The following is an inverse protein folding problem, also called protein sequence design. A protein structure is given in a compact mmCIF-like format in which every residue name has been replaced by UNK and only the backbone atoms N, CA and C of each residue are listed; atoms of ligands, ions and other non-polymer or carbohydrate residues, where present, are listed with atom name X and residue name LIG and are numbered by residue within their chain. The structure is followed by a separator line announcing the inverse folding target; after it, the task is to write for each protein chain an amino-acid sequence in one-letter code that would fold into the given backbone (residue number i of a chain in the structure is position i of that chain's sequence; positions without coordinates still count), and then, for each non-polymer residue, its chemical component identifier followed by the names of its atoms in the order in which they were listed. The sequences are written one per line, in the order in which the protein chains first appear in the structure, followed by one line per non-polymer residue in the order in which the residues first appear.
data_IF_854176658183
#
_entry.id   IF_854176658183
#
_cell.length_a   1.000
_cell.length_b   1.000
_cell.length_c   1.000
_cell.angle_alpha   90.00
_cell.angle_beta   90.00
_cell.angle_gamma   90.00
#
_symmetry.space_group_name_H-M   'P 1'
#
loop_
_entity.id
_entity.type
_entity.pdbx_description
1 polymer ?
#
# COMPACT_ATOMS: atom_id res chain seq x y z
N UNK A 1 27.64 -35.08 41.76
CA UNK A 1 28.67 -36.52 42.13
C UNK A 1 29.77 -35.44 43.17
N UNK A 2 29.73 -35.84 44.77
CA UNK A 2 30.30 -36.42 45.19
C UNK A 2 31.69 -35.76 45.70
N UNK A 3 32.15 -35.13 46.65
CA UNK A 3 32.61 -35.81 48.15
C UNK A 3 33.73 -34.66 48.65
N UNK A 4 34.08 -34.33 49.62
CA UNK A 4 33.58 -34.90 50.99
C UNK A 4 34.60 -33.88 51.54
N UNK A 5 34.48 -33.07 52.77
CA UNK A 5 34.93 -32.79 54.04
C UNK A 5 35.74 -34.69 54.31
N UNK A 6 36.56 -34.36 55.48
CA UNK A 6 36.69 -33.69 56.66
C UNK A 6 37.55 -33.33 57.40
N UNK A 7 38.11 -32.27 58.13
CA UNK A 7 37.88 -32.60 59.91
C UNK A 7 39.37 -32.94 60.55
N UNK A 8 39.22 -32.51 61.21
CA UNK A 8 39.66 -32.83 63.37
C UNK A 8 40.90 -32.20 63.60
N UNK A 9 41.38 -32.10 64.33
CA UNK A 9 41.21 -31.96 66.12
C UNK A 9 42.34 -31.50 66.74
N UNK A 10 42.42 -31.47 68.24
CA UNK A 10 43.02 -31.10 69.02
C UNK A 10 44.10 -30.90 69.08
N UNK A 11 44.97 -30.62 70.06
CA UNK A 11 44.29 -30.80 71.74
C UNK A 11 45.65 -29.33 72.69
N UNK A 12 45.36 -29.27 73.19
CA UNK A 12 45.64 -28.63 74.67
C UNK A 12 46.51 -30.11 75.20
N UNK A 13 47.63 -29.99 76.04
CA UNK A 13 47.21 -29.78 77.36
C UNK A 13 48.78 -28.73 77.90
N UNK A 14 47.78 -28.21 79.38
CA UNK A 14 48.19 -28.30 80.35
C UNK A 14 49.89 -28.65 80.93
N UNK A 15 50.36 -27.58 81.48
CA UNK A 15 50.77 -27.90 82.60
C UNK A 15 52.32 -27.26 82.98
N UNK A 16 52.95 -26.49 84.26
CA UNK A 16 52.92 -26.37 85.60
C UNK A 16 53.63 -25.58 86.04
N UNK A 17 53.35 -25.06 86.96
CA UNK A 17 54.03 -24.29 88.54
C UNK A 17 55.45 -24.57 87.88
N UNK A 18 56.14 -22.82 88.77
CA UNK A 18 56.33 -23.01 90.31
C UNK A 18 57.03 -21.86 90.39
N UNK A 19 56.24 -20.87 91.13
CA UNK A 19 56.93 -20.58 92.87
C UNK A 19 58.24 -19.82 92.88
N UNK A 20 58.18 -18.54 92.72
CA UNK A 20 59.24 -18.18 93.34
C UNK A 20 59.23 -17.09 93.87
N UNK A 21 58.32 -16.72 94.62
CA UNK A 21 58.30 -15.75 95.67
C UNK A 21 59.64 -14.96 96.52
N UNK A 22 60.40 -14.62 95.88
CA UNK A 22 61.41 -13.84 96.68
C UNK A 22 60.82 -12.49 97.12
N UNK A 23 60.70 -12.33 98.46
CA UNK A 23 60.15 -11.74 99.43
C UNK A 23 61.14 -10.36 98.86
N UNK A 24 60.77 -9.01 98.59
CA UNK A 24 61.17 -7.97 98.69
C UNK A 24 61.27 -7.23 100.19
N UNK A 25 62.67 -7.11 100.03
CA UNK A 25 63.52 -6.58 101.39
C UNK A 25 62.59 -5.20 101.94
N UNK A 26 62.54 -5.07 102.84
CA UNK A 26 61.54 -3.74 103.47
C UNK A 26 61.92 -2.67 102.74
N UNK A 27 63.31 -2.66 102.47
CA UNK A 27 63.92 -1.67 101.52
C UNK A 27 63.01 -0.99 100.34
N UNK A 28 62.47 -2.41 99.92
CA UNK A 28 62.11 -2.04 98.49
C UNK A 28 60.45 -1.56 98.29
N UNK A 29 59.93 -1.81 100.17
CA UNK A 29 58.57 -1.64 99.84
C UNK A 29 58.27 0.48 100.18
N UNK A 30 59.72 0.65 99.97
CA UNK A 30 59.64 2.17 100.72
C UNK A 30 59.71 3.30 99.43
N UNK A 31 59.95 2.99 98.16
CA UNK A 31 60.20 3.77 96.80
C UNK A 31 58.38 3.72 96.34
N UNK A 32 58.05 5.04 96.40
CA UNK A 32 56.75 5.54 95.83
C UNK A 32 56.99 4.94 94.18
N UNK A 33 56.12 4.44 93.83
CA UNK A 33 55.80 3.80 92.93
C UNK A 33 55.58 5.55 91.88
N UNK A 34 56.53 5.65 91.05
CA UNK A 34 55.92 6.71 89.98
C UNK A 34 55.13 6.70 89.28
N UNK A 35 53.79 7.19 89.15
CA UNK A 35 52.97 6.42 88.23
C UNK A 35 53.31 6.91 86.81
N UNK A 36 53.15 5.92 86.24
CA UNK A 36 53.16 5.89 84.65
C UNK A 36 53.22 7.33 83.56
N UNK A 37 54.23 7.79 83.16
CA UNK A 37 54.33 9.81 82.43
C UNK A 37 53.11 9.29 81.70
N UNK A 38 51.93 10.18 82.03
CA UNK A 38 50.83 10.70 80.91
C UNK A 38 51.77 10.48 79.33
N UNK A 39 51.83 9.38 78.75
CA UNK A 39 51.30 10.03 77.32
C UNK A 39 50.70 10.77 76.68
N UNK A 40 51.21 11.79 76.15
CA UNK A 40 50.20 13.19 75.73
C UNK A 40 49.84 12.38 74.55
N UNK A 41 48.53 11.75 74.04
CA UNK A 41 48.04 11.11 73.20
C UNK A 41 47.74 12.09 72.08
N UNK A 42 47.65 13.62 71.92
CA UNK A 42 47.53 14.25 71.87
C UNK A 42 48.85 14.79 70.98
N UNK A 43 50.15 14.45 71.39
CA UNK A 43 51.41 14.66 70.48
C UNK A 43 51.68 13.18 69.04
N UNK A 44 51.06 12.71 69.80
CA UNK A 44 50.82 11.24 68.69
C UNK A 44 50.02 11.31 68.02
N UNK A 45 48.88 11.86 68.05
CA UNK A 45 47.51 11.92 66.95
C UNK A 45 48.18 13.24 66.22
N UNK A 46 49.09 14.12 66.45
CA UNK A 46 49.47 15.26 65.65
C UNK A 46 50.89 14.77 64.74
N UNK A 47 51.52 13.98 65.33
CA UNK A 47 52.16 13.30 64.19
C UNK A 47 51.87 12.32 63.11
N UNK A 48 51.17 11.48 63.38
CA UNK A 48 49.85 10.83 61.84
C UNK A 48 49.36 11.68 60.96
N UNK A 49 48.75 13.60 61.09
CA UNK A 49 48.59 13.78 60.64
C UNK A 49 49.41 14.74 60.10
N UNK A 50 50.84 14.57 59.65
CA UNK A 50 51.58 15.55 58.58
C UNK A 50 50.85 15.01 57.04
N UNK A 51 50.20 16.32 57.00
CA UNK A 51 49.30 16.61 55.46
C UNK A 51 50.54 15.95 54.60
N UNK A 52 50.04 14.50 53.73
CA UNK A 52 51.06 14.65 52.04
C UNK A 52 50.27 14.98 51.24
N UNK A 53 51.13 16.45 51.45
CA UNK A 53 50.10 17.68 50.06
C UNK A 53 49.96 17.28 48.69
N UNK A 54 50.47 16.15 48.52
CA UNK A 54 50.50 15.65 47.09
C UNK A 54 49.67 14.51 47.17
N UNK A 55 49.17 13.64 48.17
CA UNK A 55 48.20 12.50 48.21
C UNK A 55 47.00 13.23 49.07
N UNK A 56 46.75 14.39 49.26
CA UNK A 56 45.92 14.93 49.68
C UNK A 56 45.11 15.99 48.04
N UNK A 57 45.98 16.31 47.37
CA UNK A 57 45.43 17.17 46.11
C UNK A 57 45.16 16.25 45.23
N UNK A 58 45.95 14.72 45.02
CA UNK A 58 45.44 13.51 44.08
C UNK A 58 44.12 13.33 45.12
N UNK A 59 43.82 13.09 46.21
CA UNK A 59 42.79 12.13 46.87
C UNK A 59 41.45 13.66 46.41
N UNK A 60 41.20 14.89 46.60
CA UNK A 60 40.68 15.80 46.04
C UNK A 60 40.23 15.84 45.08
N UNK A 61 41.18 15.76 43.76
CA UNK A 61 40.91 15.55 42.12
C UNK A 61 40.17 14.41 42.01
N UNK A 62 40.40 13.53 42.45
CA UNK A 62 40.10 12.02 42.63
C UNK A 62 38.06 12.24 43.21
N UNK A 63 38.14 13.00 44.36
CA UNK A 63 37.00 13.22 44.79
C UNK A 63 36.21 14.22 43.67
N UNK A 64 36.73 15.05 43.24
CA UNK A 64 36.14 15.53 42.05
C UNK A 64 35.66 15.00 40.88
N UNK A 65 36.89 14.18 40.47
CA UNK A 65 36.50 13.55 39.40
C UNK A 65 35.28 12.51 39.79
N UNK A 66 35.02 11.74 40.70
CA UNK A 66 34.04 10.89 41.26
C UNK A 66 32.45 11.52 41.39
N UNK A 67 32.93 13.05 41.79
CA UNK A 67 31.41 13.57 42.43
C UNK A 67 30.80 14.21 40.75
N UNK A 68 31.76 14.34 39.51
CA UNK A 68 31.70 14.79 38.78
C UNK A 68 30.96 14.00 38.02
N UNK A 69 31.63 12.68 38.09
CA UNK A 69 30.90 11.82 36.99
C UNK A 69 29.49 11.10 37.49
N UNK A 70 29.43 10.64 39.10
CA UNK A 70 28.26 10.78 39.62
C UNK A 70 27.13 11.72 38.85
N UNK A 71 27.66 12.77 39.32
CA UNK A 71 26.46 14.17 38.51
C UNK A 71 26.44 13.61 36.86
N UNK A 72 27.21 13.43 35.86
CA UNK A 72 26.92 12.92 34.84
C UNK A 72 26.26 11.69 34.71
N UNK A 73 26.30 11.01 35.62
CA UNK A 73 25.28 9.69 36.07
C UNK A 73 24.25 10.24 35.68
N UNK A 74 23.60 11.10 37.12
CA UNK A 74 22.36 11.56 37.29
C UNK A 74 21.86 12.21 36.42
N UNK A 75 22.38 13.16 35.43
CA UNK A 75 22.05 13.60 34.65
C UNK A 75 21.61 13.03 33.32
N UNK A 76 22.64 12.23 32.91
CA UNK A 76 21.83 11.26 32.11
C UNK A 76 21.09 10.74 32.35
N UNK A 77 20.97 10.06 33.89
CA UNK A 77 19.49 8.89 34.02
C UNK A 77 18.48 9.81 34.16
N UNK A 78 18.64 11.07 34.41
CA UNK A 78 17.33 12.12 34.27
C UNK A 78 16.75 12.62 33.19
N UNK A 79 17.72 12.87 31.81
CA UNK A 79 17.87 13.28 30.54
C UNK A 79 17.07 11.78 30.01
N UNK A 80 17.95 10.70 30.15
CA UNK A 80 17.14 9.41 29.55
C UNK A 80 15.59 8.79 29.60
N UNK A 81 15.43 9.46 31.70
CA UNK A 81 13.70 9.24 32.47
C UNK A 81 13.10 10.30 31.26
N UNK A 82 13.38 11.84 31.03
CA UNK A 82 12.78 12.97 30.47
C UNK A 82 12.44 12.12 28.69
N UNK A 83 13.20 11.48 28.06
CA UNK A 83 12.78 10.99 26.45
C UNK A 83 12.07 9.85 26.75
N UNK A 84 12.01 8.90 27.54
CA UNK A 84 10.66 8.31 27.59
C UNK A 84 9.34 8.84 28.18
N UNK A 85 9.32 10.16 29.02
CA UNK A 85 8.50 10.86 29.36
C UNK A 85 7.05 10.56 28.54
N UNK A 86 5.92 11.02 28.39
CA UNK A 86 4.96 10.53 28.03
C UNK A 86 4.69 11.77 26.83
N UNK A 87 4.35 11.88 25.54
CA UNK A 87 4.17 12.94 24.75
C UNK A 87 2.87 13.96 25.37
N UNK A 88 2.33 14.97 25.12
CA UNK A 88 1.77 15.82 24.97
C UNK A 88 0.38 15.40 23.93
N UNK A 89 0.23 14.94 22.92
CA UNK A 89 -0.54 14.13 22.07
C UNK A 89 -1.34 12.98 22.62
N UNK A 90 -3.04 13.37 22.80
CA UNK A 90 -3.92 12.72 22.89
C UNK A 90 -4.51 12.16 21.96
N UNK A 91 -4.18 11.92 20.74
CA UNK A 91 -4.94 11.10 19.60
C UNK A 91 -4.25 10.58 18.74
N UNK A 92 -4.40 9.73 18.00
CA UNK A 92 -3.73 9.27 16.74
C UNK A 92 -3.46 10.35 15.69
N UNK A 93 -2.38 10.82 15.22
CA UNK A 93 -1.81 11.77 14.46
C UNK A 93 -0.74 11.48 13.28
N UNK A 94 -1.58 11.58 12.38
CA UNK A 94 -0.55 11.30 11.17
C UNK A 94 0.39 12.74 10.71
N UNK A 95 1.97 12.70 10.88
CA UNK A 95 2.71 13.68 10.70
C UNK A 95 3.44 13.69 8.97
N UNK A 96 3.57 14.97 8.84
CA UNK A 96 4.37 14.64 7.42
C UNK A 96 5.50 15.32 7.63
N UNK A 97 6.71 14.46 7.07
CA UNK A 97 8.37 14.72 7.44
C UNK A 97 8.52 14.90 6.22
N UNK A 98 8.66 16.26 5.16
CA UNK A 98 9.26 16.42 3.93
C UNK A 98 10.81 15.85 3.69
N UNK A 99 10.96 15.65 2.13
CA UNK A 99 12.15 15.41 2.03
C UNK A 99 13.24 16.63 2.49
N UNK A 100 14.52 16.72 2.64
CA UNK A 100 15.38 17.41 2.60
C UNK A 100 15.23 18.53 4.00
N UNK A 101 14.72 18.01 4.95
CA UNK A 101 14.65 18.78 6.32
C UNK A 101 15.44 18.11 6.76
N UNK A 102 16.19 18.91 7.49
CA UNK A 102 16.86 18.67 8.73
C UNK A 102 16.54 18.42 10.43
N UNK A 103 16.91 17.93 11.03
CA UNK A 103 16.85 17.36 12.44
C UNK A 103 16.11 18.57 13.55
N UNK A 104 16.56 20.11 13.25
CA UNK A 104 15.97 21.04 13.59
C UNK A 104 14.95 21.70 12.87
N UNK A 105 14.73 21.85 12.03
CA UNK A 105 13.37 21.75 11.06
C UNK A 105 11.85 20.69 11.56
N UNK A 106 12.82 19.41 11.70
CA UNK A 106 11.83 18.65 11.99
C UNK A 106 11.42 18.39 13.12
N UNK A 107 12.52 18.82 14.28
CA UNK A 107 11.98 19.26 15.67
C UNK A 107 10.77 20.03 15.78
N UNK A 108 11.08 21.27 15.22
CA UNK A 108 10.41 23.01 15.22
C UNK A 108 8.98 22.43 14.55
N UNK A 109 8.51 21.51 13.40
CA UNK A 109 7.64 20.99 13.07
C UNK A 109 6.96 19.98 14.08
N UNK A 110 7.37 19.21 14.59
CA UNK A 110 6.87 18.27 15.97
C UNK A 110 6.32 19.17 16.62
N UNK A 111 7.26 20.28 17.29
CA UNK A 111 6.61 20.56 18.49
C UNK A 111 5.65 21.92 18.25
N UNK A 112 5.46 22.25 16.71
CA UNK A 112 4.34 23.38 16.04
C UNK A 112 2.97 22.32 15.72
N UNK A 113 3.42 21.11 15.51
CA UNK A 113 2.08 20.11 15.24
C UNK A 113 1.80 19.48 16.88
N UNK A 114 1.84 20.21 17.90
CA UNK A 114 1.52 19.56 19.23
C UNK A 114 1.99 18.09 19.68
N UNK A 115 3.42 17.56 18.84
CA UNK A 115 3.28 16.09 19.23
C UNK A 115 4.58 16.21 20.17
N UNK A 116 5.35 17.07 20.01
CA UNK A 116 6.11 16.68 21.01
C UNK A 116 6.42 18.71 22.29
N UNK A 117 6.23 18.31 23.48
CA UNK A 117 6.28 19.42 24.41
C UNK A 117 7.73 20.38 24.01
N UNK A 118 8.93 19.78 23.52
CA UNK A 118 10.37 20.90 23.43
C UNK A 118 10.72 20.10 22.34
N UNK A 119 10.81 21.05 21.15
CA UNK A 119 11.86 20.86 20.32
C UNK A 119 13.54 20.59 20.39
N UNK A 120 13.56 21.28 21.97
CA UNK A 120 15.05 20.93 22.51
C UNK A 120 15.66 19.48 22.71
N UNK A 121 14.17 19.29 23.72
CA UNK A 121 14.43 17.67 23.92
C UNK A 121 14.68 16.39 23.05
N UNK A 122 13.70 16.69 22.01
CA UNK A 122 14.14 15.79 20.48
C UNK A 122 15.58 16.16 19.81
N UNK A 123 16.00 17.30 19.80
CA UNK A 123 16.85 17.64 19.13
C UNK A 123 18.64 16.58 19.94
N UNK A 124 18.26 17.10 21.32
CA UNK A 124 19.25 16.38 22.22
C UNK A 124 19.20 14.91 22.20
N UNK A 125 17.78 14.86 22.30
CA UNK A 125 17.61 12.96 22.68
C UNK A 125 17.73 12.31 21.21
N UNK A 126 18.10 12.98 20.13
CA UNK A 126 18.22 12.40 19.04
C UNK A 126 19.90 12.03 18.55
N UNK A 127 20.50 13.47 18.88
CA UNK A 127 22.42 13.23 19.01
C UNK A 127 22.92 12.56 19.88
N UNK A 128 21.68 12.52 21.07
CA UNK A 128 22.29 11.28 22.26
C UNK A 128 22.51 9.60 21.98
N UNK A 129 20.97 9.84 21.16
CA UNK A 129 20.97 8.03 20.40
C UNK A 129 22.09 7.99 19.70
N UNK A 130 22.18 8.82 18.44
CA UNK A 130 22.95 8.92 17.45
C UNK A 130 24.37 8.59 17.95
N UNK A 131 24.82 9.29 19.34
CA UNK A 131 25.98 8.85 19.96
C UNK A 131 26.27 7.69 20.52
N UNK A 132 25.49 7.17 21.39
CA UNK A 132 25.25 5.99 21.89
C UNK A 132 25.30 4.70 20.38
N UNK A 133 24.62 5.03 19.05
CA UNK A 133 24.66 4.03 18.25
C UNK A 133 25.79 4.34 17.29
N UNK A 134 26.88 4.49 17.50
CA UNK A 134 28.22 5.34 17.26
C UNK A 134 29.26 4.33 17.79
N UNK A 135 28.60 4.45 19.67
CA UNK A 135 29.88 3.72 19.89
C UNK A 135 29.84 2.34 20.39
N UNK A 136 28.62 1.70 19.66
CA UNK A 136 27.81 0.09 20.17
C UNK A 136 28.48 -0.19 18.51
N UNK A 137 28.66 0.63 17.49
CA UNK A 137 29.48 0.15 16.24
C UNK A 137 28.16 -0.04 15.28
N UNK A 138 26.81 0.72 15.68
CA UNK A 138 25.54 0.83 14.91
C UNK A 138 25.63 2.20 13.66
N UNK A 139 24.87 1.23 12.75
CA UNK A 139 25.06 2.47 11.32
C UNK A 139 24.44 3.09 11.69
N UNK A 140 24.68 4.84 11.57
CA UNK A 140 24.23 6.09 11.95
C UNK A 140 23.04 6.55 11.96
N UNK A 141 22.00 6.43 12.84
CA UNK A 141 20.74 6.59 13.10
C UNK A 141 20.34 7.89 11.94
N UNK A 142 19.08 7.79 10.82
CA UNK A 142 18.99 9.20 9.88
C UNK A 142 17.43 9.07 10.18
N UNK A 143 16.87 10.11 10.28
CA UNK A 143 15.35 10.80 9.76
C UNK A 143 14.98 10.56 8.95
N UNK A 144 14.00 10.05 8.49
CA UNK A 144 13.33 9.48 6.92
C UNK A 144 12.15 10.19 6.67
N UNK A 145 12.48 10.78 5.47
CA UNK A 145 11.05 11.59 5.44
C UNK A 145 9.83 10.37 5.03
N UNK A 146 9.11 11.05 5.01
CA UNK A 146 7.49 10.00 4.88
C UNK A 146 6.27 10.85 6.13
N UNK A 147 5.15 9.89 5.55
CA UNK A 147 4.04 10.34 6.74
C UNK A 147 3.99 8.87 7.60
N UNK A 148 4.21 9.73 8.77
CA UNK A 148 3.81 8.88 10.10
C UNK A 148 3.04 9.15 11.30
N UNK A 149 2.54 7.49 11.27
CA UNK A 149 1.04 7.91 12.06
C UNK A 149 1.94 7.63 13.81
N UNK A 150 1.56 8.62 14.37
CA UNK A 150 2.01 8.72 15.98
C UNK A 150 0.92 8.51 16.96
N UNK A 151 1.78 7.71 18.02
CA UNK A 151 0.26 7.15 19.27
C UNK A 151 -0.05 8.37 19.84
N UNK A 152 -1.27 8.27 20.53
CA UNK A 152 -1.24 9.14 22.15
C UNK A 152 -0.25 9.02 22.82
N UNK A 153 0.13 10.16 23.45
CA UNK A 153 1.23 9.84 24.92
C UNK A 153 2.24 9.32 24.27
N UNK A 154 2.64 9.47 22.53
CA UNK A 154 4.13 8.73 22.51
C UNK A 154 5.56 9.96 23.15
N UNK A 155 6.30 8.74 23.67
CA UNK A 155 7.49 9.68 24.10
C UNK A 155 8.67 9.80 22.77
N UNK A 156 9.00 11.32 23.04
CA UNK A 156 10.23 11.91 22.20
C UNK A 156 10.93 10.53 21.84
N UNK A 157 11.71 9.59 22.55
CA UNK A 157 12.52 8.72 22.05
C UNK A 157 11.73 7.30 20.94
N UNK A 158 10.47 7.02 21.51
CA UNK A 158 9.88 6.41 20.81
C UNK A 158 9.16 7.12 18.93
N UNK A 159 9.36 8.50 19.07
CA UNK A 159 9.36 9.48 18.07
C UNK A 159 10.49 9.10 17.22
N UNK A 160 11.58 9.65 17.53
CA UNK A 160 12.96 9.57 17.04
C UNK A 160 12.86 7.99 16.74
N UNK A 161 13.12 6.78 17.10
CA UNK A 161 12.97 5.42 16.37
C UNK A 161 11.94 5.18 15.78
N UNK A 162 10.50 5.69 15.73
CA UNK A 162 9.48 5.62 14.94
C UNK A 162 10.03 6.09 13.38
N UNK A 163 10.63 7.58 13.65
CA UNK A 163 10.94 7.73 12.07
C UNK A 163 12.52 7.80 11.15
N UNK A 164 13.30 7.04 12.52
CA UNK A 164 14.41 6.20 11.47
C UNK A 164 14.43 5.30 11.27
N UNK A 165 13.29 4.45 11.90
CA UNK A 165 12.96 2.88 11.52
C UNK A 165 12.23 3.37 9.70
N UNK A 166 12.04 4.86 9.57
CA UNK A 166 11.26 4.38 8.48
C UNK A 166 9.34 3.66 8.66
N UNK A 167 9.04 3.37 9.38
CA UNK A 167 7.70 3.16 9.60
C UNK A 167 6.36 3.98 9.17
N UNK A 168 6.73 4.31 7.63
CA UNK A 168 6.00 5.18 6.74
C UNK A 168 4.73 4.68 7.49
N UNK A 169 3.29 5.25 7.46
CA UNK A 169 1.75 5.03 6.60
C UNK A 169 1.88 4.98 5.22
N UNK A 170 1.55 3.47 5.00
CA UNK A 170 1.61 3.11 3.95
C UNK A 170 0.12 2.59 3.30
N UNK A 171 0.24 3.56 1.75
CA UNK A 171 -1.57 3.76 0.67
C UNK A 171 -1.17 2.29 0.11
N UNK A 172 -2.58 1.83 -0.01
CA UNK A 172 -2.69 0.67 -1.37
C UNK A 172 -3.66 1.37 -2.58
N UNK A 173 -2.27 0.74 -3.80
CA UNK A 173 -3.07 1.61 -5.13
C UNK A 173 -3.20 -0.07 -5.61
N UNK A 174 -4.82 -0.24 -5.93
CA UNK A 174 -5.28 -1.33 -6.61
C UNK A 174 -5.60 -1.14 -7.76
N UNK A 175 -4.04 -1.85 -9.08
CA UNK A 175 -4.39 -1.50 -10.43
C UNK A 175 -5.42 -2.59 -11.19
N UNK A 176 -6.69 -2.51 -11.42
CA UNK A 176 -7.30 -3.71 -11.79
C UNK A 176 -6.86 -4.49 -12.95
N UNK A 177 -6.90 -5.49 -13.17
CA UNK A 177 -6.81 -6.57 -14.44
C UNK A 177 -8.09 -6.46 -15.35
N UNK A 178 -7.19 -6.43 -16.46
CA UNK A 178 -7.23 -5.97 -17.79
C UNK A 178 -8.00 -4.61 -18.28
N UNK A 179 -7.06 -3.55 -17.64
CA UNK A 179 -6.40 -2.70 -18.05
C UNK A 179 -5.74 -2.30 -19.10
N UNK A 180 -5.73 -1.20 -19.87
CA UNK A 180 -4.44 -0.92 -20.97
C UNK A 180 -3.32 -0.62 -20.38
N UNK A 181 -2.04 -0.53 -20.95
CA UNK A 181 -0.98 0.14 -20.32
C UNK A 181 -1.39 2.07 -20.45
N UNK A 182 -2.23 2.57 -20.94
CA UNK A 182 -2.34 4.13 -21.06
C UNK A 182 -3.81 4.17 -19.88
N UNK A 183 -4.45 3.07 -20.06
CA UNK A 183 -5.80 3.50 -18.65
C UNK A 183 -5.02 3.37 -17.27
N UNK A 184 -3.70 2.63 -16.84
CA UNK A 184 -2.92 2.18 -15.83
C UNK A 184 -2.44 3.38 -15.59
N UNK A 185 -1.96 4.15 -16.83
CA UNK A 185 -0.59 5.86 -16.67
C UNK A 185 -1.84 6.42 -16.14
N UNK A 186 -3.21 6.66 -16.78
CA UNK A 186 -3.80 7.57 -16.32
C UNK A 186 -4.48 7.74 -15.14
N UNK A 187 -4.75 6.10 -14.81
CA UNK A 187 -5.05 6.40 -13.07
C UNK A 187 -3.79 6.38 -11.89
N UNK A 188 -2.74 6.10 -12.46
CA UNK A 188 -1.74 6.57 -11.76
C UNK A 188 -1.57 8.02 -11.64
N UNK A 189 -1.52 8.74 -13.04
CA UNK A 189 -1.64 10.30 -12.85
C UNK A 189 -2.52 10.60 -12.19
N UNK A 190 -3.82 10.21 -12.23
CA UNK A 190 -5.07 10.95 -11.24
C UNK A 190 -5.07 10.54 -9.43
N UNK A 191 -4.35 9.50 -9.23
CA UNK A 191 -3.63 9.45 -7.59
C UNK A 191 -2.98 10.47 -7.09
N UNK A 192 -3.94 10.80 -5.90
CA UNK A 192 -2.78 11.96 -5.09
C UNK A 192 -1.69 11.61 -4.44
N UNK A 193 -1.97 10.65 -4.16
CA UNK A 193 -0.91 10.11 -3.26
C UNK A 193 0.24 9.45 -3.81
N UNK A 194 0.39 9.92 -4.81
CA UNK A 194 1.44 9.45 -5.79
C UNK A 194 2.25 10.73 -6.35
N UNK A 195 3.34 10.77 -6.81
CA UNK A 195 4.15 12.13 -7.21
C UNK A 195 5.10 11.58 -8.09
N UNK A 196 5.73 12.66 -8.99
CA UNK A 196 6.24 12.85 -10.18
C UNK A 196 5.88 12.78 -11.39
N UNK A 197 6.05 12.56 -12.43
CA UNK A 197 5.95 12.66 -13.82
C UNK A 197 6.22 10.73 -13.89
N UNK A 198 5.33 10.80 -15.37
CA UNK A 198 5.54 9.06 -16.01
C UNK A 198 6.42 9.20 -17.21
N UNK A 199 7.25 9.21 -17.70
CA UNK A 199 8.11 9.02 -19.09
C UNK A 199 7.97 8.83 -20.24
N UNK A 200 7.29 7.30 -20.24
CA UNK A 200 6.30 6.82 -21.58
C UNK A 200 5.35 5.98 -20.42
N UNK A 201 4.69 5.03 -21.80
CA UNK A 201 3.20 4.66 -21.39
C UNK A 201 3.98 3.25 -21.66
N UNK A 202 4.07 2.48 -20.66
CA UNK A 202 4.71 0.89 -20.81
C UNK A 202 3.71 0.28 -22.22
N UNK A 203 5.03 -0.85 -22.45
CA UNK A 203 4.26 -1.71 -23.96
C UNK A 203 3.07 -2.71 -23.14
N UNK A 204 2.28 -2.80 -23.55
CA UNK A 204 1.22 -3.12 -23.64
C UNK A 204 0.96 -4.85 -22.85
N UNK A 205 0.46 -5.16 -22.06
CA UNK A 205 0.85 -6.21 -21.20
C UNK A 205 2.53 -6.70 -20.51
N UNK A 206 2.76 -5.73 -20.57
CA UNK A 206 4.03 -5.47 -19.79
C UNK A 206 4.20 -5.72 -18.06
N UNK A 207 2.80 -5.40 -18.01
CA UNK A 207 2.23 -4.56 -16.48
C UNK A 207 2.22 -5.65 -15.64
N UNK A 208 2.45 -6.07 -14.48
CA UNK A 208 1.60 -6.58 -13.23
C UNK A 208 0.30 -6.30 -12.91
N UNK A 209 -1.11 -5.91 -13.21
CA UNK A 209 -2.15 -5.89 -12.24
C UNK A 209 -1.98 -6.23 -11.04
N UNK A 210 -2.05 -5.28 -10.02
CA UNK A 210 -2.16 -5.98 -8.59
C UNK A 210 -2.38 -4.98 -7.66
N UNK A 211 -2.75 -5.09 -6.18
CA UNK A 211 -2.22 -4.04 -4.99
C UNK A 211 -1.09 -4.16 -4.65
N UNK A 212 -0.53 -2.63 -4.86
CA UNK A 212 0.54 -2.07 -4.41
C UNK A 212 0.59 -1.19 -3.05
N UNK A 213 1.59 -1.29 -2.20
CA UNK A 213 1.29 -0.50 -0.81
C UNK A 213 2.66 0.03 -0.93
N UNK A 214 2.49 1.45 -0.77
CA UNK A 214 3.42 2.52 -1.24
C UNK A 214 3.28 3.50 0.04
N UNK A 215 4.64 4.24 0.37
CA UNK A 215 4.42 5.64 0.91
C UNK A 215 3.86 6.66 0.11
N UNK A 216 3.80 7.40 0.64
CA UNK A 216 3.00 8.67 0.60
C UNK A 216 4.00 9.59 -0.56
N UNK A 217 3.56 10.07 -1.41
CA UNK A 217 4.17 10.84 -2.59
C UNK A 217 5.39 9.87 -3.29
N UNK A 218 5.22 8.69 -3.25
CA UNK A 218 6.11 7.56 -4.16
C UNK A 218 5.70 7.96 -5.57
N UNK A 219 7.24 7.54 -6.22
CA UNK A 219 7.36 8.06 -7.34
C UNK A 219 6.15 7.25 -8.50
N UNK A 220 5.64 7.98 -9.39
CA UNK A 220 4.74 7.18 -10.46
C UNK A 220 5.54 6.24 -10.87
N UNK A 221 6.56 6.50 -11.72
CA UNK A 221 7.41 5.57 -12.34
C UNK A 221 7.86 4.42 -11.69
N UNK A 222 8.13 4.65 -10.31
CA UNK A 222 8.73 3.96 -9.06
C UNK A 222 7.46 2.33 -9.08
N UNK A 223 6.19 2.95 -9.26
CA UNK A 223 5.29 1.99 -9.25
C UNK A 223 4.99 0.84 -10.49
N UNK A 224 5.37 1.65 -12.00
CA UNK A 224 5.33 0.70 -12.92
C UNK A 224 6.55 -0.08 -12.97
N UNK A 225 7.95 0.59 -12.60
CA UNK A 225 8.61 -0.78 -12.45
C UNK A 225 8.50 -1.58 -11.42
N UNK A 226 7.57 -1.27 -10.50
CA UNK A 226 7.68 -2.35 -9.65
C UNK A 226 6.33 -3.38 -10.42
N UNK A 227 5.58 -3.03 -11.15
CA UNK A 227 4.45 -3.93 -12.10
C UNK A 227 5.19 -4.94 -12.74
N UNK A 228 6.32 -3.98 -13.71
CA UNK A 228 6.61 -4.81 -14.78
C UNK A 228 7.91 -5.70 -14.01
N UNK A 229 8.44 -5.28 -12.80
CA UNK A 229 9.74 -6.27 -12.22
C UNK A 229 8.75 -7.61 -11.59
N UNK A 230 7.74 -7.60 -11.29
CA UNK A 230 6.10 -8.59 -10.98
C UNK A 230 5.95 -9.31 -11.81
N UNK A 231 5.98 -8.91 -13.05
CA UNK A 231 5.55 -9.53 -14.22
C UNK A 231 6.57 -10.16 -14.75
N UNK A 232 8.01 -9.69 -14.74
CA UNK A 232 9.15 -10.65 -15.21
C UNK A 232 8.83 -11.29 -14.04
N UNK A 233 8.99 -11.26 -12.90
CA UNK A 233 9.38 -12.69 -11.72
C UNK A 233 8.33 -13.57 -12.03
N UNK A 234 6.77 -13.19 -12.25
CA UNK A 234 5.58 -14.11 -12.49
C UNK A 234 6.35 -15.16 -14.03
N UNK A 235 7.03 -14.84 -15.04
CA UNK A 235 7.47 -14.81 -16.20
C UNK A 235 8.23 -16.17 -16.07
N UNK A 236 9.16 -15.81 -15.05
CA UNK A 236 10.15 -16.99 -14.70
C UNK A 236 9.65 -18.13 -13.68
N UNK A 237 8.72 -18.02 -13.22
CA UNK A 237 7.89 -19.11 -12.39
C UNK A 237 7.00 -19.72 -13.28
N UNK A 238 6.18 -18.98 -14.06
CA UNK A 238 5.36 -19.51 -14.94
C UNK A 238 5.71 -19.93 -16.05
N UNK A 239 6.08 -19.54 -16.54
CA UNK A 239 7.14 -20.25 -17.94
C UNK A 239 7.57 -21.44 -17.87
N UNK A 240 8.17 -21.78 -16.74
CA UNK A 240 8.78 -22.81 -16.64
C UNK A 240 7.97 -24.10 -16.58
N UNK A 241 6.70 -23.80 -15.58
CA UNK A 241 5.58 -24.94 -15.68
C UNK A 241 4.85 -24.80 -16.36
N UNK A 242 4.90 -24.44 -17.24
CA UNK A 242 3.76 -24.53 -18.69
C UNK A 242 3.77 -25.78 -19.51
N UNK A 243 2.51 -26.32 -19.85
CA UNK A 243 2.11 -27.32 -20.59
C UNK A 243 3.55 -27.32 -21.58
N UNK A 244 3.68 -28.40 -22.60
CA UNK A 244 4.83 -28.63 -23.75
C UNK A 244 4.74 -28.19 -25.21
N UNK A 245 3.27 -28.48 -25.19
CA UNK A 245 2.29 -28.65 -26.51
C UNK A 245 1.83 -27.54 -26.51
N UNK A 246 1.73 -26.36 -26.46
CA UNK A 246 0.79 -25.20 -26.56
C UNK A 246 0.95 -24.74 -27.93
N UNK A 247 0.41 -24.11 -28.21
CA UNK A 247 0.48 -23.75 -29.70
C UNK A 247 1.26 -21.98 -29.89
N UNK A 248 1.22 -21.64 -28.23
CA UNK A 248 2.16 -20.26 -27.98
C UNK A 248 3.35 -20.57 -27.76
N UNK A 249 4.56 -19.95 -28.29
CA UNK A 249 5.69 -20.47 -28.08
C UNK A 249 6.73 -19.56 -27.48
N UNK A 250 6.68 -18.36 -27.41
CA UNK A 250 7.39 -16.90 -26.32
C UNK A 250 5.91 -16.86 -25.31
N UNK A 251 6.25 -15.87 -24.60
CA UNK A 251 6.12 -15.35 -23.43
C UNK A 251 5.16 -14.19 -23.67
N UNK A 252 5.49 -13.57 -24.88
CA UNK A 252 5.11 -12.76 -25.65
C UNK A 252 3.36 -12.92 -25.87
N UNK A 253 3.71 -14.30 -27.07
CA UNK A 253 2.00 -15.15 -27.30
C UNK A 253 1.22 -15.17 -26.37
N UNK A 254 1.93 -15.69 -25.05
CA UNK A 254 0.91 -16.36 -24.02
C UNK A 254 0.54 -14.92 -23.23
N UNK A 255 0.89 -13.85 -23.08
CA UNK A 255 0.86 -12.33 -22.49
C UNK A 255 -0.22 -12.26 -23.60
N UNK A 256 0.15 -12.21 -24.79
CA UNK A 256 -1.34 -11.88 -25.84
C UNK A 256 -2.41 -12.69 -26.02
N UNK A 257 -2.23 -14.24 -25.80
CA UNK A 257 -3.56 -15.21 -25.79
C UNK A 257 -4.49 -14.75 -24.10
N UNK A 258 -3.49 -14.57 -23.37
CA UNK A 258 -4.10 -14.29 -21.70
C UNK A 258 -4.82 -12.72 -21.84
N UNK A 259 -4.37 -11.71 -22.51
CA UNK A 259 -5.41 -10.59 -22.74
C UNK A 259 -6.54 -11.04 -23.14
N UNK A 260 -6.61 -11.68 -24.15
CA UNK A 260 -7.77 -11.74 -24.85
C UNK A 260 -8.66 -12.53 -23.84
N UNK A 261 -8.33 -13.97 -22.97
CA UNK A 261 -8.98 -14.33 -21.94
C UNK A 261 -9.63 -13.37 -21.29
N UNK A 262 -8.69 -12.31 -20.54
CA UNK A 262 -8.84 -12.06 -19.47
C UNK A 262 -9.83 -10.86 -19.91
N UNK A 263 -10.26 -10.69 -20.92
CA UNK A 263 -11.80 -9.77 -21.63
C UNK A 263 -12.68 -10.49 -22.32
N UNK A 264 -12.06 -11.51 -22.20
CA UNK A 264 -13.78 -13.04 -22.23
C UNK A 264 -14.50 -12.79 -21.27
N UNK A 265 -13.67 -13.31 -20.43
CA UNK A 265 -14.74 -14.25 -18.87
C UNK A 265 -13.70 -13.19 -17.46
N UNK A 266 -15.07 -12.49 -16.82
CA UNK A 266 -14.66 -12.18 -15.67
C UNK A 266 -14.69 -13.68 -14.42
N UNK A 267 -15.26 -14.53 -14.78
CA UNK A 267 -15.34 -15.49 -13.96
C UNK A 267 -14.08 -16.47 -13.90
N UNK A 268 -13.61 -17.11 -12.55
CA UNK A 268 -12.31 -17.58 -12.64
C UNK A 268 -12.39 -19.19 -13.18
N UNK A 269 -14.12 -19.63 -12.69
CA UNK A 269 -14.23 -20.61 -13.22
C UNK A 269 -13.80 -21.66 -14.62
N UNK A 270 -14.42 -20.61 -15.04
CA UNK A 270 -14.56 -20.63 -16.51
C UNK A 270 -13.10 -20.86 -17.34
N UNK A 271 -11.71 -19.53 -16.42
CA UNK A 271 -11.27 -19.45 -17.61
C UNK A 271 -10.00 -20.31 -18.16
N UNK A 272 -9.43 -20.89 -16.93
CA UNK A 272 -9.19 -21.96 -18.28
C UNK A 272 -9.91 -22.92 -19.58
N UNK A 273 -10.88 -23.27 -18.96
CA UNK A 273 -11.88 -23.43 -20.37
C UNK A 273 -11.89 -22.79 -21.13
N UNK A 274 -12.29 -21.60 -21.15
CA UNK A 274 -12.63 -20.12 -22.66
C UNK A 274 -11.07 -20.37 -22.80
N UNK A 275 -9.85 -20.37 -22.39
CA UNK A 275 -8.14 -20.75 -22.62
C UNK A 275 -8.07 -21.79 -23.56
N UNK A 276 -8.69 -22.82 -22.71
CA UNK A 276 -8.62 -24.12 -24.25
C UNK A 276 -9.37 -23.84 -25.49
N UNK A 277 -10.28 -23.25 -25.63
CA UNK A 277 -11.29 -23.10 -26.80
C UNK A 277 -10.27 -22.54 -27.32
N UNK A 278 -9.28 -21.56 -27.24
CA UNK A 278 -8.67 -20.16 -27.79
C UNK A 278 -7.04 -21.22 -28.39
N UNK A 279 -7.19 -22.07 -27.69
CA UNK A 279 -5.75 -22.88 -27.87
C UNK A 279 -5.78 -23.89 -28.97
N UNK A 280 -7.08 -24.79 -28.55
CA UNK A 280 -7.78 -25.59 -29.67
C UNK A 280 -8.04 -25.14 -30.97
N UNK A 281 -8.48 -23.52 -30.96
CA UNK A 281 -8.72 -22.94 -32.80
C UNK A 281 -6.93 -22.62 -32.82
N UNK A 282 -6.30 -22.42 -32.26
CA UNK A 282 -4.95 -21.99 -32.63
C UNK A 282 -4.56 -23.12 -33.27
N UNK A 283 -4.38 -24.44 -32.70
CA UNK A 283 -4.17 -25.32 -33.12
C UNK A 283 -4.50 -25.95 -34.35
N UNK A 284 -5.93 -25.92 -35.02
CA UNK A 284 -6.49 -25.94 -35.89
C UNK A 284 -6.83 -25.19 -37.00
N UNK A 285 -5.47 -23.69 -37.10
CA UNK A 285 -5.89 -22.98 -37.49
C UNK A 285 -6.79 -21.78 -37.77
N UNK A 286 -7.67 -22.25 -37.02
CA UNK A 286 -9.25 -21.50 -36.91
C UNK A 286 -8.77 -20.55 -36.43
N UNK A 287 -9.95 -18.95 -36.46
CA UNK A 287 -9.58 -17.24 -36.10
C UNK A 287 -10.28 -17.44 -34.75
N UNK A 288 -9.38 -16.69 -34.33
CA UNK A 288 -10.08 -16.38 -32.66
C UNK A 288 -11.50 -16.07 -32.27
N UNK A 289 -11.73 -14.99 -33.22
CA UNK A 289 -12.45 -13.94 -33.26
C UNK A 289 -13.17 -13.94 -31.90
N UNK A 290 -12.43 -12.99 -31.45
CA UNK A 290 -12.51 -12.30 -30.18
C UNK A 290 -13.16 -10.59 -30.40
N UNK A 291 -14.46 -10.33 -29.95
CA UNK A 291 -14.88 -8.74 -29.46
C UNK A 291 -14.22 -8.22 -29.37
N UNK A 292 -13.60 -8.19 -27.76
CA UNK A 292 -12.13 -7.01 -27.07
C UNK A 292 -11.30 -7.10 -28.16
N UNK A 293 -11.11 -7.72 -29.30
CA UNK A 293 -9.73 -7.30 -30.44
C UNK A 293 -10.13 -6.50 -31.59
N UNK A 294 -11.33 -6.41 -31.53
CA UNK A 294 -12.08 -5.71 -32.58
C UNK A 294 -11.87 -3.90 -32.01
N UNK A 295 -12.07 -3.70 -30.58
CA UNK A 295 -12.51 -2.78 -29.77
C UNK A 295 -10.97 -2.02 -29.88
N UNK A 296 -10.02 -3.03 -29.29
CA UNK A 296 -8.70 -2.53 -29.48
C UNK A 296 -7.75 -1.75 -30.71
N UNK A 297 -8.16 -3.04 -31.79
CA UNK A 297 -7.56 -2.91 -33.00
C UNK A 297 -7.88 -1.41 -33.66
N UNK A 298 -9.49 -0.95 -33.41
CA UNK A 298 -9.74 0.59 -33.43
C UNK A 298 -9.48 1.40 -32.64
N UNK A 299 -9.37 1.76 -31.28
CA UNK A 299 -9.90 2.32 -30.33
C UNK A 299 -8.25 2.57 -29.55
N UNK A 300 -7.96 1.80 -29.28
CA UNK A 300 -6.41 1.37 -28.75
C UNK A 300 -6.68 1.64 -27.26
N UNK A 301 -7.88 0.88 -26.95
CA UNK A 301 -8.76 0.87 -25.32
C UNK A 301 -9.07 2.34 -25.11
N UNK A 302 -8.98 3.30 -26.19
CA UNK A 302 -9.31 4.52 -25.53
C UNK A 302 -10.98 4.62 -25.45
N UNK A 303 -11.65 3.61 -25.78
CA UNK A 303 -13.30 3.34 -25.62
C UNK A 303 -13.63 2.67 -24.23
N UNK A 304 -14.73 2.46 -23.88
CA UNK A 304 -15.27 1.94 -22.59
C UNK A 304 -15.67 0.29 -23.38
N UNK A 305 -15.45 -0.37 -22.48
CA UNK A 305 -15.71 -1.67 -23.00
C UNK A 305 -17.24 -2.38 -22.64
N UNK A 306 -18.11 -2.93 -23.18
CA UNK A 306 -19.19 -3.46 -23.20
C UNK A 306 -19.86 -2.83 -24.42
N UNK A 307 -19.58 -1.84 -25.18
CA UNK A 307 -20.94 -1.15 -26.04
C UNK A 307 -21.03 -1.85 -27.14
N UNK A 308 -22.08 -1.81 -27.70
CA UNK A 308 -22.45 -3.11 -28.88
C UNK A 308 -21.47 -2.63 -30.06
N UNK A 309 -20.71 -3.86 -30.85
CA UNK A 309 -20.01 -4.15 -32.10
C UNK A 309 -21.05 -3.62 -32.79
N UNK A 310 -20.65 -2.48 -33.94
CA UNK A 310 -21.24 -2.61 -34.87
C UNK A 310 -21.11 -3.38 -36.10
N UNK A 311 -21.37 -3.80 -37.18
CA UNK A 311 -21.29 -4.67 -38.38
C UNK A 311 -20.22 -4.19 -39.28
N UNK A 312 -19.96 -3.15 -39.58
CA UNK A 312 -19.09 -2.65 -40.33
C UNK A 312 -17.33 -2.69 -39.42
N UNK A 313 -17.58 -2.51 -38.11
CA UNK A 313 -16.91 -2.58 -37.13
C UNK A 313 -15.88 -4.21 -37.12
N UNK A 314 -17.31 -4.73 -37.23
CA UNK A 314 -16.53 -6.73 -37.20
C UNK A 314 -15.46 -6.55 -38.66
N UNK A 315 -15.83 -6.43 -39.88
CA UNK A 315 -15.46 -6.41 -41.17
C UNK A 315 -13.95 -5.23 -41.54
N UNK A 316 -13.91 -4.40 -40.37
CA UNK A 316 -12.73 -3.31 -40.45
C UNK A 316 -11.00 -4.22 -40.46
N UNK A 317 -10.54 -4.02 -41.09
CA UNK A 317 -9.03 -4.21 -41.23
C UNK A 317 -8.07 -3.91 -40.34
N UNK A 318 -7.84 -4.38 -38.93
CA UNK A 318 -6.59 -3.87 -38.12
C UNK A 318 -6.01 -5.04 -37.76
N UNK A 319 -4.48 -4.88 -37.35
CA UNK A 319 -3.69 -5.98 -37.10
C UNK A 319 -3.82 -6.68 -35.90
N UNK A 320 -5.30 -6.31 -35.12
CA UNK A 320 -5.32 -7.23 -33.78
C UNK A 320 -7.07 -7.21 -34.01
N UNK A 321 -7.74 -7.10 -35.04
CA UNK A 321 -9.07 -7.57 -35.24
C UNK A 321 -8.98 -9.22 -35.78
N UNK A 322 -9.14 -10.28 -34.74
CA UNK A 322 -9.41 -11.33 -34.54
C UNK A 322 -10.23 -12.27 -35.39
N UNK A 323 -11.26 -10.83 -36.12
CA UNK A 323 -12.47 -11.84 -37.17
C UNK A 323 -11.70 -11.83 -38.58
N UNK A 324 -10.34 -10.99 -38.72
CA UNK A 324 -9.95 -10.94 -39.90
C UNK A 324 -8.57 -10.93 -39.69
N UNK A 325 -7.74 -11.28 -39.36
CA UNK A 325 -6.33 -11.87 -39.22
C UNK A 325 -6.42 -13.22 -38.49
N UNK A 326 -5.50 -14.30 -38.86
CA UNK A 326 -5.24 -15.64 -38.62
C UNK A 326 -4.26 -15.61 -37.84
N UNK A 327 -4.34 -16.37 -35.99
CA UNK A 327 -4.13 -16.50 -35.44
C UNK A 327 -3.85 -15.40 -33.73
N UNK A 328 -2.51 -15.35 -33.53
CA UNK A 328 -2.58 -14.19 -32.40
C UNK A 328 -2.40 -12.96 -33.27
N UNK A 329 -2.86 -11.72 -32.64
CA UNK A 329 -2.74 -10.40 -32.69
C UNK A 329 -1.43 -9.97 -32.57
N UNK A 330 -1.09 -9.02 -33.04
CA UNK A 330 0.46 -8.61 -32.97
C UNK A 330 1.22 -8.28 -31.35
N UNK A 331 0.29 -7.96 -30.61
CA UNK A 331 0.57 -7.20 -29.41
C UNK A 331 -0.70 -8.02 -28.33
N UNK A 332 -0.66 -7.81 -26.91
CA UNK A 332 -1.83 -7.69 -26.09
C UNK A 332 -2.63 -6.86 -26.41
N UNK A 333 -3.78 -7.26 -25.81
CA UNK A 333 -4.63 -5.34 -25.87
C UNK A 333 -5.57 -5.49 -24.60
N UNK A 334 -4.57 -5.96 -24.01
CA UNK A 334 -4.72 -5.20 -21.65
C UNK A 334 -3.23 -5.63 -21.26
N UNK A 335 -3.41 -5.57 -20.04
CA UNK A 335 -2.44 -6.17 -18.80
C UNK A 335 -3.38 -7.25 -18.43
N UNK A 336 -3.22 -8.61 -18.50
CA UNK A 336 -3.73 -9.37 -18.14
C UNK A 336 -3.15 -10.10 -16.28
N UNK A 337 -4.59 -10.59 -15.67
CA UNK A 337 -3.89 -10.83 -14.76
C UNK A 337 -2.88 -11.91 -14.79
N UNK A 338 -2.99 -12.35 -12.96
CA UNK A 338 -2.41 -13.76 -12.94
C UNK A 338 -2.88 -14.79 -13.77
N UNK A 339 -4.59 -14.81 -13.51
CA UNK A 339 -4.88 -15.65 -13.72
C UNK A 339 -5.49 -16.30 -15.14
N UNK A 340 -5.18 -15.26 -15.84
CA UNK A 340 -5.43 -15.69 -17.49
C UNK A 340 -4.10 -16.02 -17.80
N UNK A 341 -3.17 -15.70 -17.26
CA UNK A 341 -1.82 -16.16 -17.68
C UNK A 341 -1.55 -17.74 -17.13
N UNK A 342 -1.82 -18.10 -16.38
CA UNK A 342 -2.30 -19.13 -15.64
C UNK A 342 -2.78 -20.33 -16.50
N UNK A 343 -4.27 -19.33 -16.82
CA UNK A 343 -5.16 -20.29 -17.54
C UNK A 343 -4.53 -20.85 -19.09
N UNK A 344 -3.61 -19.74 -19.68
CA UNK A 344 -3.09 -19.69 -20.56
C UNK A 344 -2.15 -20.89 -21.02
N UNK A 345 -1.31 -21.14 -19.88
CA UNK A 345 0.04 -21.42 -19.34
C UNK A 345 -0.50 -23.25 -19.13
N UNK A 346 -1.66 -23.19 -18.54
CA UNK A 346 -2.37 -24.66 -17.96
C UNK A 346 -3.72 -24.99 -18.32
N UNK A 347 -4.37 -24.90 -19.79
CA UNK A 347 -5.35 -24.53 -19.89
C UNK A 347 -5.97 -26.03 -19.56
N UNK A 348 -7.24 -26.23 -19.60
CA UNK A 348 -7.91 -27.00 -19.49
C UNK A 348 -7.98 -28.01 -20.68
N UNK A 349 -8.22 -29.46 -20.19
CA UNK A 349 -8.28 -30.29 -21.61
C UNK A 349 -9.20 -30.64 -21.96
N UNK A 350 -9.96 -30.04 -22.92
CA UNK A 350 -10.97 -30.19 -23.75
C UNK A 350 -11.16 -29.97 -25.17
N UNK A 351 -12.06 -30.61 -26.05
CA UNK A 351 -12.14 -30.42 -27.47
C UNK A 351 -12.47 -29.22 -28.02
N UNK A 352 -13.67 -28.33 -26.58
CA UNK A 352 -14.33 -27.46 -27.20
C UNK A 352 -13.87 -26.16 -28.23
N UNK A 353 -14.61 -25.63 -29.43
CA UNK A 353 -14.14 -24.94 -30.68
C UNK A 353 -14.94 -23.62 -29.90
N UNK A 354 -15.83 -24.04 -29.26
CA UNK A 354 -16.84 -22.78 -29.39
C UNK A 354 -17.45 -22.73 -27.52
N UNK A 355 -18.14 -20.66 -27.29
CA UNK A 355 -18.34 -21.07 -26.46
C UNK A 355 -19.72 -19.53 -27.02
N UNK A 356 -20.47 -19.45 -25.51
CA UNK A 356 -21.70 -18.22 -26.07
C UNK A 356 -21.85 -17.95 -24.58
N UNK A 357 -22.39 -16.69 -24.41
CA UNK A 357 -23.03 -16.73 -23.14
C UNK A 357 -24.73 -17.01 -22.85
N UNK A 358 -24.66 -17.77 -21.23
CA UNK A 358 -25.73 -18.80 -21.27
C UNK A 358 -27.01 -18.21 -20.01
N UNK A 359 -26.67 -16.66 -19.67
CA UNK A 359 -27.50 -15.78 -19.08
C UNK A 359 -27.40 -16.08 -18.01
N UNK A 360 -26.54 -16.92 -17.59
CA UNK A 360 -25.99 -17.22 -15.92
C UNK A 360 -24.90 -15.66 -15.28
N UNK A 361 -24.28 -15.41 -16.54
CA UNK A 361 -23.37 -14.40 -16.16
C UNK A 361 -21.78 -15.47 -16.72
N UNK A 362 -21.96 -16.70 -17.25
CA UNK A 362 -21.21 -17.65 -17.56
C UNK A 362 -21.58 -17.86 -19.00
N UNK A 363 -20.38 -19.15 -19.73
CA UNK A 363 -21.07 -19.32 -20.92
C UNK A 363 -21.59 -21.04 -21.03
N UNK A 364 -21.93 -21.04 -21.93
CA UNK A 364 -22.27 -22.38 -22.46
C UNK A 364 -21.39 -22.63 -23.65
N UNK A 365 -20.08 -23.99 -23.51
CA UNK A 365 -19.66 -24.30 -24.41
C UNK A 365 -19.77 -25.12 -25.52
N UNK A 366 -19.47 -25.56 -26.62
CA UNK A 366 -19.93 -26.03 -27.53
C UNK A 366 -18.71 -26.69 -28.49
N UNK A 367 -18.13 -28.29 -28.52
CA UNK A 367 -17.09 -28.41 -29.33
C UNK A 367 -17.46 -28.43 -31.35
N UNK A 368 -19.15 -28.69 -31.74
CA UNK A 368 -19.37 -28.55 -32.78
C UNK A 368 -20.30 -26.90 -33.43
N UNK A 369 -20.22 -26.75 -34.37
CA UNK A 369 -20.84 -25.44 -34.99
C UNK A 369 -22.57 -25.78 -34.35
N UNK A 370 -22.66 -27.21 -34.99
CA UNK A 370 -24.41 -27.66 -34.50
C UNK A 370 -24.70 -27.31 -33.26
N UNK A 371 -23.78 -27.68 -32.32
CA UNK A 371 -24.45 -26.99 -30.62
C UNK A 371 -23.88 -25.66 -30.56
N UNK A 372 -23.03 -25.01 -30.98
CA UNK A 372 -23.14 -23.74 -30.67
C UNK A 372 -24.12 -23.26 -31.50
N UNK A 373 -24.78 -23.27 -32.65
CA UNK A 373 -25.51 -22.64 -32.82
C UNK A 373 -26.80 -22.63 -32.12
N UNK A 374 -27.32 -23.87 -31.56
CA UNK A 374 -28.93 -24.34 -30.53
C UNK A 374 -28.11 -23.52 -29.35
N UNK A 375 -27.09 -23.45 -28.85
CA UNK A 375 -26.98 -22.54 -27.40
C UNK A 375 -26.75 -20.87 -28.09
N UNK A 376 -26.60 -21.09 -29.01
CA UNK A 376 -26.89 -19.06 -29.29
C UNK A 376 -28.23 -18.97 -30.04
N UNK A 377 -29.26 -19.93 -30.23
CA UNK A 377 -30.47 -19.71 -30.25
C UNK A 377 -31.47 -19.68 -28.77
N UNK A 378 -30.90 -20.41 -27.70
CA UNK A 378 -31.20 -20.28 -25.88
C UNK A 378 -30.94 -19.00 -25.55
N UNK A 379 -29.64 -18.29 -25.91
CA UNK A 379 -28.64 -17.30 -25.51
C UNK A 379 -29.78 -15.94 -25.81
N UNK A 380 -30.01 -16.14 -27.79
CA UNK A 380 -31.36 -15.10 -27.43
C UNK A 380 -32.72 -14.89 -27.03
N UNK A 381 -33.28 -16.31 -26.67
CA UNK A 381 -34.51 -16.02 -25.93
C UNK A 381 -34.16 -15.39 -24.27
N UNK A 382 -33.18 -15.91 -23.94
CA UNK A 382 -32.63 -15.44 -22.16
C UNK A 382 -32.74 -13.70 -22.88
N UNK A 383 -31.71 -13.04 -23.76
CA UNK A 383 -31.31 -11.89 -24.15
C UNK A 383 -32.17 -11.38 -24.24
N UNK A 384 -33.45 -11.82 -24.78
CA UNK A 384 -35.07 -11.33 -25.17
C UNK A 384 -35.99 -10.64 -24.09
N UNK A 385 -35.87 -11.60 -22.79
CA UNK A 385 -36.37 -11.90 -21.23
C UNK A 385 -35.59 -10.89 -20.70
N UNK A 386 -34.46 -10.72 -20.48
CA UNK A 386 -33.81 -9.93 -20.02
C UNK A 386 -33.81 -8.65 -20.26
N UNK A 387 -33.94 -8.24 -21.72
CA UNK A 387 -34.63 -6.77 -22.16
C UNK A 387 -35.61 -6.45 -22.18
N UNK A 388 -36.46 -7.38 -21.94
CA UNK A 388 -38.03 -7.32 -21.73
C UNK A 388 -38.20 -6.88 -20.24
N UNK A 389 -37.65 -7.61 -19.00
CA UNK A 389 -37.77 -7.13 -18.02
C UNK A 389 -36.89 -5.81 -17.46
N UNK A 390 -36.07 -5.53 -18.41
CA UNK A 390 -35.09 -4.30 -18.00
C UNK A 390 -35.65 -3.18 -18.86
N UNK A 391 -37.00 -3.22 -20.05
CA UNK A 391 -37.76 -2.03 -20.21
C UNK A 391 -38.16 -1.52 -18.67
N UNK A 392 -38.12 -0.02 -19.17
CA UNK A 392 -38.66 0.79 -17.67
C UNK A 392 -40.42 0.43 -18.05
N UNK A 393 -41.55 -0.08 -17.39
CA UNK A 393 -42.40 -0.23 -17.03
C UNK A 393 -43.29 0.76 -17.79
N UNK A 394 -44.79 1.02 -18.86
CA UNK A 394 -44.43 2.11 -19.21
C UNK A 394 -45.40 2.79 -18.50
N UNK A 395 -44.94 4.23 -18.58
CA UNK A 395 -45.85 5.41 -17.29
C UNK A 395 -47.22 4.45 -16.86
N UNK A 396 -47.17 4.07 -15.64
CA UNK A 396 -48.96 4.17 -15.62
C UNK A 396 -50.08 4.75 -16.57
N UNK A 397 -50.84 4.62 -17.13
CA UNK A 397 -51.85 5.56 -17.94
C UNK A 397 -52.82 6.28 -16.70
N UNK A 398 -52.16 7.42 -16.87
CA UNK A 398 -52.94 8.21 -15.84
C UNK A 398 -54.31 7.94 -16.23
N UNK A 399 -55.25 8.15 -15.37
CA UNK A 399 -56.75 7.76 -15.80
C UNK A 399 -56.94 8.87 -16.23
N UNK A 400 -57.84 8.90 -17.33
CA UNK A 400 -58.22 9.63 -18.32
C UNK A 400 -59.13 10.51 -17.68
N UNK A 401 -59.12 11.90 -17.25
CA UNK A 401 -60.00 12.64 -16.91
C UNK A 401 -61.06 12.20 -17.34
N UNK A 402 -62.44 11.85 -17.03
CA UNK A 402 -63.41 11.69 -17.07
C UNK A 402 -64.35 12.80 -17.04
N UNK A 403 -64.29 13.60 -18.59
CA UNK A 403 -64.70 14.99 -18.82
C UNK A 403 -66.39 14.54 -18.79
N UNK A 404 -66.22 15.59 -17.63
CA UNK A 404 -68.08 15.90 -17.22
C UNK A 404 -68.66 16.40 -17.82
N UNK A 405 -69.73 16.14 -18.41
CA UNK A 405 -71.16 16.52 -19.24
C UNK A 405 -70.84 17.27 -19.97
N UNK A 406 -70.93 18.26 -19.08
CA UNK A 406 -70.90 20.04 -19.44
C UNK A 406 -69.60 20.93 -20.10
N UNK A 407 -68.50 19.68 -20.13
CA UNK A 407 -67.29 20.07 -21.05
C UNK A 407 -67.52 19.79 -22.03
N UNK A 408 -68.49 18.83 -22.66
CA UNK A 408 -68.21 18.42 -23.89
C UNK A 408 -69.69 18.97 -25.06
N UNK A 409 -70.37 19.41 -24.07
CA UNK A 409 -71.47 20.18 -24.39
C UNK A 409 -70.46 21.89 -25.09
N UNK A 410 -69.96 22.23 -24.04
CA UNK A 410 -69.20 23.44 -24.40
C UNK A 410 -68.33 23.53 -25.85
N UNK A 411 -67.26 22.19 -25.55
CA UNK A 411 -66.45 22.01 -26.85
C UNK A 411 -66.87 21.98 -28.26
N UNK A 412 -68.44 21.17 -28.41
CA UNK A 412 -69.28 21.40 -29.57
C UNK A 412 -70.20 22.41 -29.76
N UNK A 413 -70.38 23.25 -29.08
CA UNK A 413 -71.38 24.51 -29.00
C UNK A 413 -69.77 25.30 -29.93
N UNK A 414 -68.35 25.34 -29.42
CA UNK A 414 -67.21 26.05 -29.77
C UNK A 414 -67.08 25.75 -31.38
N UNK A 415 -66.81 24.51 -31.15
CA UNK A 415 -66.88 23.94 -32.82
C UNK A 415 -67.71 24.19 -33.64
N UNK A 416 -68.94 24.21 -33.42
CA UNK A 416 -69.78 24.61 -34.03
C UNK A 416 -69.64 26.30 -34.43
N UNK A 417 -69.57 26.84 -33.55
CA UNK A 417 -69.41 28.48 -33.76
C UNK A 417 -68.35 29.00 -34.39
N UNK A 418 -67.21 28.00 -34.61
CA UNK A 418 -66.04 28.03 -35.41
C UNK A 418 -66.44 27.80 -36.71
N UNK A 419 -66.85 26.56 -36.68
CA UNK A 419 -67.43 26.11 -38.61
C UNK A 419 -68.23 27.60 -39.35
N UNK A 420 -69.24 28.07 -38.44
CA UNK A 420 -70.21 29.04 -38.71
C UNK A 420 -69.18 30.70 -39.11
N UNK A 421 -68.10 30.40 -38.53
CA UNK A 421 -67.50 31.62 -39.07
C UNK A 421 -66.39 31.59 -40.27
N UNK A 422 -65.81 30.49 -40.60
CA UNK A 422 -65.30 29.90 -41.73
C UNK A 422 -66.35 30.27 -42.78
N UNK A 423 -67.61 30.10 -42.72
CA UNK A 423 -68.01 30.52 -44.11
C UNK A 423 -68.66 31.59 -44.08
N UNK A 424 -67.82 32.60 -44.41
CA UNK A 424 -67.88 34.73 -44.02
C UNK A 424 -66.73 35.01 -44.39
N UNK A 425 -66.05 34.20 -44.59
CA UNK A 425 -65.09 35.17 -45.26
C UNK A 425 -64.80 35.53 -47.33
N UNK A 426 -64.41 36.33 -47.70
CA UNK A 426 -64.58 36.13 -48.77
C UNK A 426 -62.86 36.86 -49.31
N UNK A 427 -62.95 35.72 -50.43
CA UNK A 427 -62.09 35.68 -51.52
C UNK A 427 -60.98 36.67 -52.65
N UNK A 428 -60.02 36.39 -51.89
CA UNK A 428 -59.27 38.24 -52.47
C UNK A 428 -57.88 38.08 -52.51
N UNK A 429 -56.93 37.68 -53.64
CA UNK A 429 -55.74 37.81 -54.10
C UNK A 429 -54.54 37.87 -53.56
N UNK A 430 -54.09 37.13 -54.92
CA UNK A 430 -52.66 36.73 -54.70
C UNK A 430 -51.74 37.78 -54.95
N UNK A 431 -50.44 37.95 -54.48
CA UNK A 431 -49.56 38.83 -55.04
C UNK A 431 -47.85 37.95 -54.25
N UNK A 432 -47.26 37.88 -55.48
CA UNK A 432 -46.19 37.19 -55.56
C UNK A 432 -44.86 38.29 -55.13
N UNK A 433 -43.70 37.53 -54.38
CA UNK A 433 -42.11 37.65 -54.67
C UNK A 433 -41.60 37.30 -53.61
N UNK A 434 -40.42 36.20 -54.22
CA UNK A 434 -39.06 35.65 -54.10
C UNK A 434 -37.91 36.93 -53.85
N UNK A 435 -36.78 37.13 -53.59
CA UNK A 435 -36.27 35.86 -52.51
C UNK A 435 -35.13 36.75 -51.98
N UNK A 436 -34.22 35.57 -51.05
CA UNK A 436 -32.75 35.98 -51.20
C UNK A 436 -32.42 35.73 -49.32
N UNK A 437 -31.39 34.92 -49.60
CA UNK A 437 -30.75 34.62 -48.65
C UNK A 437 -28.82 35.30 -48.09
N UNK A 438 -28.63 35.14 -46.85
CA UNK A 438 -27.02 35.00 -47.12
C UNK A 438 -27.19 33.84 -45.88
N UNK A 439 -25.96 33.19 -45.93
CA UNK A 439 -25.35 32.53 -45.02
C UNK A 439 -24.21 33.31 -44.19
N UNK A 440 -23.69 32.66 -42.76
CA UNK A 440 -22.72 33.41 -42.64
C UNK A 440 -21.65 32.43 -42.68
N UNK A 441 -20.55 32.85 -43.02
CA UNK A 441 -18.59 32.46 -42.78
C UNK A 441 -18.39 32.41 -41.75
N UNK A 442 -17.70 30.92 -41.48
CA UNK A 442 -16.51 30.21 -40.28
C UNK A 442 -15.82 31.59 -40.19
N UNK A 443 -15.23 31.90 -38.89
CA UNK A 443 -14.00 31.54 -38.23
C UNK A 443 -13.49 30.90 -37.39
#
# INVERSE_FOLDING_TARGET
MRNRHPADRHADPKTSRTRGSLARSPAERLEPTRPPARVNRKIRLEEERRPRPVLAFMNGLLTVALVGMLLLGALAYYFDGQMDAPGPLERNKVIVIPKLEGSLEIAARLEREGVISDRRMFTAGYRWLQLLARLEGDKTLQLKAGDYEVRPHASVRELIELICDGKTVTYKITVPEGLTSQQIVDRLLADANLSGEISATPAEGSLMPETFVIPRGAQREAVLESMTAESKKLMERLWAQRKKDLPVKTWDEAVTLASIVEKETGRNDERDRVAAVFINRLRQNMRLQSDPTILYGLYGGKVAWGRPIQRNEITQKTPHNTYQIDGLPPTPICNPGRRAIEAVLQPRETRELYFVADGSGGHAFAETLKDHNANVQKWRLVEKDLKAKAAPEPPAEEPTPKLRPAVKQRAAARAKAEAAAADKAPAGSATAADPAAPEPKRR
#
